data_IF_986605829708
#
_entry.id   IF_986605829708
#
_cell.length_a   1.000
_cell.length_b   1.000
_cell.length_c   1.000
_cell.angle_alpha   90.00
_cell.angle_beta   90.00
_cell.angle_gamma   90.00
#
_symmetry.space_group_name_H-M   'P 1'
#
loop_
_entity.id
_entity.type
_entity.pdbx_description
1 polymer ?
#
# COMPACT_ATOMS: atom_id res chain seq x y z
N UNK A 1 39.67 -67.92 42.68
CA UNK A 1 39.34 -66.29 43.45
C UNK A 1 39.32 -65.18 41.85
N UNK A 2 38.58 -64.93 41.77
CA UNK A 2 38.16 -63.29 40.46
C UNK A 2 37.16 -62.71 41.04
N UNK A 3 37.01 -62.12 41.75
CA UNK A 3 36.16 -61.02 41.76
C UNK A 3 35.45 -60.50 40.49
N UNK A 4 34.27 -60.40 40.08
CA UNK A 4 33.43 -59.58 39.14
C UNK A 4 33.25 -58.28 39.74
N UNK A 5 33.44 -57.23 39.13
CA UNK A 5 32.90 -56.01 39.94
C UNK A 5 31.72 -55.52 38.65
N UNK A 6 30.75 -55.42 39.28
CA UNK A 6 29.50 -54.81 38.15
C UNK A 6 29.72 -53.17 38.07
N UNK A 7 29.94 -53.11 36.88
CA UNK A 7 29.64 -51.69 36.79
C UNK A 7 28.60 -50.84 36.19
N UNK A 8 27.62 -50.19 36.95
CA UNK A 8 26.86 -49.20 36.94
C UNK A 8 26.55 -48.59 36.11
N UNK A 9 26.16 -48.62 34.84
CA UNK A 9 26.38 -47.31 33.91
C UNK A 9 24.67 -46.84 34.06
N UNK A 10 25.36 -45.60 34.47
CA UNK A 10 23.95 -44.33 34.67
C UNK A 10 23.74 -43.63 33.16
N UNK A 11 22.54 -44.04 32.99
CA UNK A 11 21.48 -43.83 31.55
C UNK A 11 21.19 -42.09 31.99
N UNK A 12 22.17 -41.14 31.12
CA UNK A 12 21.76 -39.85 31.06
C UNK A 12 21.08 -39.57 30.13
N UNK A 13 19.36 -39.58 30.70
CA UNK A 13 18.35 -39.14 29.62
C UNK A 13 18.63 -37.62 29.72
N UNK A 14 19.39 -36.89 27.74
CA UNK A 14 19.24 -35.87 27.40
C UNK A 14 18.16 -35.55 26.91
N UNK A 15 17.30 -34.80 28.07
CA UNK A 15 16.00 -34.43 27.73
C UNK A 15 16.51 -32.76 26.81
N UNK A 16 16.04 -32.98 24.90
CA UNK A 16 16.20 -31.97 24.19
C UNK A 16 14.97 -31.35 24.36
N UNK A 17 15.12 -30.41 25.14
CA UNK A 17 14.15 -28.93 25.30
C UNK A 17 14.00 -28.31 23.79
N UNK A 18 13.16 -28.53 23.06
CA UNK A 18 13.08 -27.86 21.70
C UNK A 18 12.30 -26.89 21.68
N UNK A 19 13.13 -25.73 22.21
CA UNK A 19 12.76 -24.77 22.35
C UNK A 19 12.73 -24.08 20.80
N UNK A 20 11.23 -24.18 20.45
CA UNK A 20 10.55 -23.19 19.41
C UNK A 20 10.64 -21.63 19.73
N UNK A 21 12.09 -21.47 19.22
CA UNK A 21 12.09 -19.90 19.45
C UNK A 21 11.12 -19.11 18.75
N UNK A 22 10.16 -19.01 19.27
CA UNK A 22 8.78 -17.74 18.48
C UNK A 22 9.53 -17.28 18.42
N UNK A 23 9.63 -16.32 16.84
CA UNK A 23 9.86 -14.96 16.65
C UNK A 23 9.05 -14.20 17.41
N UNK A 24 9.47 -13.09 18.05
CA UNK A 24 9.11 -11.79 18.35
C UNK A 24 7.97 -11.58 17.52
N UNK A 25 6.21 -11.89 17.95
CA UNK A 25 5.17 -11.46 17.16
C UNK A 25 5.29 -10.03 16.83
N UNK A 26 4.99 -9.32 15.81
CA UNK A 26 4.85 -8.03 16.03
C UNK A 26 3.71 -6.93 16.54
N UNK A 27 3.74 -6.10 17.10
CA UNK A 27 2.74 -5.58 17.63
C UNK A 27 2.21 -4.40 16.85
N UNK A 28 1.32 -5.29 16.11
CA UNK A 28 0.51 -4.09 15.00
C UNK A 28 -0.33 -3.60 15.43
N UNK A 29 -1.07 -3.70 16.53
CA UNK A 29 -1.88 -2.77 17.34
C UNK A 29 -1.18 -1.53 17.77
N UNK A 30 -0.25 -1.70 18.65
CA UNK A 30 0.81 -0.67 19.25
C UNK A 30 1.27 0.24 18.04
N UNK A 31 1.85 -0.48 16.90
CA UNK A 31 2.34 0.04 15.54
C UNK A 31 1.67 0.96 15.38
N UNK A 32 0.06 0.32 14.50
CA UNK A 32 -1.07 1.39 14.31
C UNK A 32 -1.31 2.61 14.89
N UNK A 33 -1.44 2.96 16.25
CA UNK A 33 -1.64 3.37 16.72
C UNK A 33 -0.40 4.42 16.98
N UNK A 34 0.62 4.43 17.38
CA UNK A 34 1.73 5.01 16.83
C UNK A 34 1.76 5.54 15.72
N UNK A 35 1.42 5.31 14.96
CA UNK A 35 1.08 5.50 13.02
C UNK A 35 0.53 6.76 13.33
N UNK A 36 -0.69 6.44 13.95
CA UNK A 36 -2.47 7.15 13.68
C UNK A 36 -1.59 8.35 14.52
N UNK A 37 -0.97 8.41 15.70
CA UNK A 37 -0.60 9.48 16.49
C UNK A 37 0.57 10.30 15.39
N UNK A 38 1.62 10.06 14.96
CA UNK A 38 2.39 10.56 14.12
C UNK A 38 1.37 11.39 12.84
N UNK A 39 0.88 10.58 12.38
CA UNK A 39 -0.43 11.36 10.86
C UNK A 39 -0.96 12.50 11.99
N UNK A 40 -1.75 12.57 13.00
CA UNK A 40 -2.29 12.87 13.56
C UNK A 40 -1.73 14.54 13.99
N UNK A 41 -0.27 14.31 14.78
CA UNK A 41 0.36 15.34 14.79
C UNK A 41 0.98 16.34 13.54
N UNK A 42 1.21 15.49 12.38
CA UNK A 42 1.58 16.08 11.06
C UNK A 42 0.05 16.62 10.38
N UNK A 43 -0.76 16.34 11.05
CA UNK A 43 -2.24 16.97 10.11
C UNK A 43 -1.93 18.36 11.00
N UNK A 44 -2.13 18.31 12.26
CA UNK A 44 -2.60 19.44 13.21
C UNK A 44 -1.48 20.92 12.60
N UNK A 45 -0.09 20.59 12.71
CA UNK A 45 0.87 21.26 12.36
C UNK A 45 0.72 21.46 10.93
N UNK A 46 -0.15 21.58 10.06
CA UNK A 46 -0.62 22.10 8.72
C UNK A 46 -2.33 22.58 8.55
N UNK A 47 -2.82 22.43 9.94
CA UNK A 47 -4.33 23.15 10.17
C UNK A 47 -5.44 22.14 9.65
N UNK A 48 -4.96 21.08 9.15
CA UNK A 48 -5.67 19.78 9.05
C UNK A 48 -6.00 19.09 9.90
N UNK A 49 -7.76 18.65 9.75
CA UNK A 49 -8.12 17.31 10.75
C UNK A 49 -7.27 16.02 9.81
N UNK A 50 -6.76 15.14 11.18
CA UNK A 50 -6.54 13.30 10.64
C UNK A 50 -7.41 12.88 10.39
N UNK A 51 -8.56 13.17 10.25
CA UNK A 51 -10.29 12.45 9.30
C UNK A 51 -9.25 11.76 8.02
N UNK A 52 -8.81 13.55 7.31
CA UNK A 52 -8.98 13.89 6.49
C UNK A 52 -7.58 13.66 5.90
N UNK A 53 -6.78 12.06 6.13
CA UNK A 53 -5.57 11.70 5.85
C UNK A 53 -6.52 10.22 5.98
N UNK A 54 -6.58 9.68 4.66
CA UNK A 54 -6.23 7.98 4.54
C UNK A 54 -5.14 7.14 5.10
N UNK A 55 -5.37 5.96 5.90
CA UNK A 55 -4.01 5.71 6.55
C UNK A 55 -4.28 4.32 5.62
N UNK A 56 -3.34 3.92 4.44
CA UNK A 56 -3.51 2.46 3.88
C UNK A 56 -2.08 1.21 3.93
N UNK A 57 -2.26 0.57 4.79
CA UNK A 57 -1.70 -0.63 5.13
C UNK A 57 -1.25 -1.38 4.37
N UNK A 58 0.20 -1.14 3.59
CA UNK A 58 1.06 -1.89 2.94
C UNK A 58 1.27 -2.91 3.33
N UNK A 59 0.28 -4.13 3.57
CA UNK A 59 0.37 -5.40 3.36
C UNK A 59 1.23 -6.52 2.73
N UNK A 60 2.04 -5.96 1.61
CA UNK A 60 2.53 -6.97 0.56
C UNK A 60 3.66 -8.04 1.82
N UNK A 61 3.88 -9.12 1.50
CA UNK A 61 4.34 -10.43 2.05
C UNK A 61 4.30 -10.59 2.99
N UNK A 62 2.94 -9.61 3.67
CA UNK A 62 2.42 -10.49 5.44
C UNK A 62 1.38 -11.52 4.72
N UNK A 63 1.52 -12.34 6.07
CA UNK A 63 0.43 -13.05 5.94
C UNK A 63 -1.24 -12.83 6.28
N UNK A 64 -1.99 -13.15 6.07
CA UNK A 64 -3.75 -13.05 6.50
C UNK A 64 -3.54 -13.08 7.54
N UNK A 65 -3.18 -13.69 8.93
CA UNK A 65 -3.29 -13.43 10.69
C UNK A 65 -2.61 -11.83 10.56
N UNK A 66 -1.48 -11.09 9.72
CA UNK A 66 -1.26 -9.54 10.01
C UNK A 66 -1.69 -8.73 9.58
N UNK A 67 -3.11 -8.92 8.54
CA UNK A 67 -3.93 -8.13 8.35
C UNK A 67 -5.00 -8.16 9.05
N UNK A 68 -5.31 -8.94 9.22
CA UNK A 68 -6.37 -9.61 10.41
C UNK A 68 -6.80 -8.90 11.58
N UNK A 69 -5.00 -8.89 12.17
CA UNK A 69 -4.80 -8.16 13.91
C UNK A 69 -4.21 -6.75 13.41
N UNK A 70 -4.39 -6.23 11.78
CA UNK A 70 -4.22 -4.63 11.59
C UNK A 70 -5.69 -4.39 11.67
N UNK A 71 -7.47 -5.10 11.25
CA UNK A 71 -7.93 -4.36 10.50
C UNK A 71 -8.78 -4.75 11.64
N UNK A 72 -8.49 -5.52 12.57
CA UNK A 72 -9.45 -5.89 14.14
C UNK A 72 -9.39 -4.58 15.05
N UNK A 73 -7.55 -3.86 14.83
CA UNK A 73 -7.06 -2.88 15.74
C UNK A 73 -7.69 -1.46 15.24
N UNK A 74 -8.44 -1.68 13.74
CA UNK A 74 -9.08 -0.44 13.76
C UNK A 74 -8.84 0.03 12.07
N UNK A 75 -7.92 -0.97 11.35
CA UNK A 75 -7.27 -0.04 9.75
C UNK A 75 -8.51 -0.65 8.65
N UNK A 76 -8.74 -0.06 8.08
CA UNK A 76 -9.67 -0.31 6.85
C UNK A 76 -9.50 -0.72 5.01
N UNK A 77 -8.21 0.25 5.09
CA UNK A 77 -7.30 0.53 3.53
C UNK A 77 -6.15 -0.38 4.12
N UNK A 78 -5.98 -1.16 2.68
CA UNK A 78 -4.73 -2.24 2.49
C UNK A 78 -4.43 -2.00 1.44
N UNK A 79 -3.03 -1.94 1.22
CA UNK A 79 -2.39 -2.08 0.04
C UNK A 79 -1.31 -2.97 -0.54
N UNK A 80 -2.09 -3.93 -2.07
CA UNK A 80 -0.76 -4.79 -2.20
C UNK A 80 0.01 -4.31 -3.75
N UNK A 81 0.73 -4.92 -3.92
CA UNK A 81 1.71 -4.62 -5.05
C UNK A 81 1.56 -5.57 -6.29
N UNK A 82 0.77 -6.56 -6.07
CA UNK A 82 1.02 -7.43 -6.69
C UNK A 82 0.06 -8.36 -6.58
N UNK A 83 -1.20 -8.60 -8.39
CA UNK A 83 -2.10 -9.56 -7.90
C UNK A 83 -2.25 -10.60 -7.97
N UNK A 84 -1.02 -11.74 -7.96
CA UNK A 84 -1.12 -12.70 -7.61
C UNK A 84 -0.74 -13.17 -7.10
N UNK A 85 -0.38 -12.18 -5.85
CA UNK A 85 0.57 -12.51 -4.27
C UNK A 85 -0.89 -12.40 -3.64
N UNK A 86 -1.79 -11.31 -3.60
CA UNK A 86 -2.84 -10.67 -3.46
C UNK A 86 -4.43 -12.08 -3.57
N UNK A 87 -4.14 -12.52 -4.85
CA UNK A 87 -5.02 -13.85 -5.02
C UNK A 87 -4.63 -15.02 -4.10
N UNK A 88 -3.22 -15.12 -3.48
CA UNK A 88 -3.21 -16.37 -2.64
C UNK A 88 -3.59 -15.85 -1.05
N UNK A 89 -3.59 -14.94 -0.61
CA UNK A 89 -4.14 -14.73 0.92
C UNK A 89 -5.69 -14.15 0.85
N UNK A 90 -6.36 -13.47 -0.34
CA UNK A 90 -7.62 -13.44 -0.66
C UNK A 90 -8.64 -14.36 0.34
N UNK A 91 -8.45 -15.63 0.05
CA UNK A 91 -9.25 -16.20 0.64
C UNK A 91 -9.02 -16.13 2.18
N UNK A 92 -8.02 -16.19 2.94
CA UNK A 92 -8.00 -15.81 4.35
C UNK A 92 -8.30 -14.56 5.13
N UNK A 93 -8.85 -13.13 4.37
CA UNK A 93 -9.47 -12.10 4.46
C UNK A 93 -10.98 -11.93 3.99
N UNK A 94 -11.22 -12.52 3.13
CA UNK A 94 -12.44 -11.81 1.89
C UNK A 94 -13.63 -12.09 3.21
N UNK A 95 -13.97 -11.96 4.32
CA UNK A 95 -14.71 -11.92 5.10
C UNK A 95 -14.47 -10.81 5.82
N UNK A 96 -13.30 -9.84 5.67
CA UNK A 96 -13.22 -8.42 6.45
C UNK A 96 -13.70 -7.50 5.36
N UNK A 97 -14.51 -6.46 5.49
CA UNK A 97 -15.01 -5.15 5.73
C UNK A 97 -13.88 -4.00 5.25
N UNK A 98 -12.78 -4.73 4.20
CA UNK A 98 -11.80 -3.91 4.00
C UNK A 98 -11.45 -3.33 2.85
N UNK A 99 -11.00 -2.21 2.60
CA UNK A 99 -10.99 -1.43 1.41
C UNK A 99 -9.70 -2.02 0.74
N UNK A 100 -9.14 -2.84 -0.57
CA UNK A 100 -8.26 -3.25 -1.53
C UNK A 100 -7.74 -2.24 -2.19
N UNK A 101 -6.75 -1.68 -2.13
CA UNK A 101 -5.24 -0.96 -2.69
C UNK A 101 -4.47 -1.58 -3.85
N UNK A 102 -4.71 -1.77 -4.87
CA UNK A 102 -3.32 -2.28 -5.70
C UNK A 102 -2.37 -0.83 -5.88
N UNK A 103 -1.67 -1.05 -5.66
CA UNK A 103 -0.30 0.16 -5.69
C UNK A 103 0.69 0.35 -6.20
N UNK A 104 1.20 -1.18 -6.57
CA UNK A 104 2.67 -1.16 -7.56
C UNK A 104 1.97 -1.57 -8.73
N UNK A 105 2.36 -1.40 -10.13
CA UNK A 105 2.72 -1.31 -11.30
C UNK A 105 1.38 -2.89 -11.69
N UNK A 106 0.61 -2.74 -12.23
CA UNK A 106 -0.01 -3.57 -12.81
C UNK A 106 -0.05 -3.54 -14.45
N UNK A 107 0.74 -4.90 -14.54
CA UNK A 107 0.87 -5.94 -16.02
C UNK A 107 -0.98 -5.57 -16.96
N UNK A 108 -0.70 -4.97 -18.15
CA UNK A 108 -2.04 -5.33 -19.01
C UNK A 108 -2.59 -6.52 -18.61
N UNK A 109 -1.86 -7.77 -18.64
CA UNK A 109 -2.33 -9.32 -18.90
C UNK A 109 -3.18 -9.47 -17.45
N UNK A 110 -3.41 -8.88 -16.40
CA UNK A 110 -3.79 -9.01 -14.96
C UNK A 110 -4.64 -7.79 -15.10
N UNK A 111 -5.20 -7.11 -15.75
CA UNK A 111 -6.16 -6.10 -15.55
C UNK A 111 -7.32 -6.45 -15.16
N UNK A 112 -8.07 -7.39 -15.97
CA UNK A 112 -9.53 -7.66 -15.48
C UNK A 112 -9.29 -8.60 -14.29
N UNK A 113 -8.45 -9.38 -13.48
CA UNK A 113 -8.59 -10.43 -12.41
C UNK A 113 -8.15 -8.81 -11.55
N UNK A 114 -8.02 -7.26 -11.51
CA UNK A 114 -7.82 -6.39 -11.07
C UNK A 114 -8.54 -5.67 -10.31
N UNK A 115 -9.18 -5.61 -12.22
CA UNK A 115 -10.94 -4.73 -11.64
C UNK A 115 -11.50 -5.58 -10.58
N UNK A 116 -11.52 -6.84 -10.34
CA UNK A 116 -12.85 -7.79 -9.78
C UNK A 116 -12.16 -8.10 -8.43
N UNK A 117 -11.00 -7.64 -8.06
CA UNK A 117 -10.01 -8.24 -6.56
C UNK A 117 -9.84 -6.69 -5.88
N UNK A 118 -10.02 -5.30 -6.21
CA UNK A 118 -9.67 -4.18 -5.51
C UNK A 118 -10.46 -3.18 -5.84
N UNK A 119 -10.88 -2.72 -4.70
CA UNK A 119 -11.34 -1.54 -4.81
C UNK A 119 -10.98 -0.51 -5.23
N UNK A 120 -9.54 -0.14 -5.45
CA UNK A 120 -9.00 1.30 -6.23
C UNK A 120 -7.69 0.36 -6.92
N UNK A 121 -7.57 0.58 -7.85
CA UNK A 121 -5.85 0.62 -8.61
C UNK A 121 -5.30 1.99 -8.66
N UNK A 122 -4.08 1.97 -8.17
CA UNK A 122 -3.48 3.20 -7.75
C UNK A 122 -2.16 3.52 -8.74
N UNK A 123 -2.18 3.10 -9.75
CA UNK A 123 -0.92 3.07 -10.24
C UNK A 123 -1.13 2.83 -11.70
N UNK A 124 -2.31 3.55 -12.57
CA UNK A 124 -2.44 3.88 -13.34
C UNK A 124 -1.60 4.67 -14.39
N UNK A 125 -0.77 4.23 -15.34
CA UNK A 125 0.55 4.66 -16.24
C UNK A 125 0.11 5.40 -17.49
N UNK A 126 -0.55 4.23 -17.95
CA UNK A 126 -1.06 4.03 -19.82
C UNK A 126 -2.75 4.15 -20.14
N UNK A 127 -3.03 4.38 -20.83
CA UNK A 127 -4.72 4.32 -21.39
C UNK A 127 -5.04 2.99 -21.68
N UNK A 128 -4.21 2.56 -22.69
CA UNK A 128 -4.49 0.70 -23.39
C UNK A 128 -4.52 0.09 -21.41
N UNK A 129 -4.15 0.63 -20.78
CA UNK A 129 -4.30 -0.54 -19.13
C UNK A 129 -5.49 0.49 -19.08
N UNK A 130 -5.84 1.14 -19.33
CA UNK A 130 -7.16 2.36 -18.57
C UNK A 130 -8.55 1.31 -18.98
N UNK A 131 -7.99 1.21 -20.65
CA UNK A 131 -9.53 0.39 -21.09
C UNK A 131 -9.61 -0.78 -21.05
N UNK A 132 -8.72 -1.57 -20.65
CA UNK A 132 -8.96 -3.03 -20.33
C UNK A 132 -9.34 -3.24 -18.88
N UNK A 133 -9.09 -2.73 -17.70
CA UNK A 133 -9.76 -2.38 -17.03
C UNK A 133 -10.99 -1.84 -17.13
N UNK A 134 -11.78 -0.63 -18.02
CA UNK A 134 -12.83 -0.38 -18.31
C UNK A 134 -13.66 -1.16 -18.81
N UNK A 135 -13.66 -2.20 -19.60
CA UNK A 135 -13.98 -3.40 -20.49
C UNK A 135 -14.45 -4.62 -19.45
N UNK A 136 -13.10 -4.09 -18.40
CA UNK A 136 -13.30 -5.57 -17.38
C UNK A 136 -14.39 -5.19 -16.36
N UNK A 137 -14.77 -4.11 -15.84
CA UNK A 137 -15.69 -3.58 -15.13
C UNK A 137 -17.12 -3.24 -15.80
N UNK A 138 -17.33 -3.42 -17.16
CA UNK A 138 -18.52 -3.02 -17.66
C UNK A 138 -19.46 -4.14 -17.24
N UNK A 139 -18.99 -5.70 -16.90
CA UNK A 139 -19.81 -6.80 -16.80
C UNK A 139 -19.63 -6.87 -15.14
N UNK A 140 -19.19 -5.77 -14.60
CA UNK A 140 -19.71 -6.37 -13.07
C UNK A 140 -21.26 -5.95 -12.13
N UNK A 141 -21.92 -7.02 -11.66
CA UNK A 141 -22.77 -6.67 -11.11
C UNK A 141 -23.00 -5.12 -10.09
N UNK A 142 -21.58 -5.01 -9.82
CA UNK A 142 -21.78 -3.71 -8.82
C UNK A 142 -22.10 -2.34 -9.39
N UNK A 143 -22.34 -2.19 -10.70
CA UNK A 143 -22.75 -1.14 -11.41
C UNK A 143 -21.40 0.33 -11.09
N UNK A 144 -21.22 0.05 -10.02
CA UNK A 144 -19.91 1.46 -10.03
C UNK A 144 -18.67 1.52 -10.17
N UNK A 145 -18.20 2.32 -10.71
CA UNK A 145 -17.22 2.43 -11.79
C UNK A 145 -15.92 2.42 -10.50
N UNK A 146 -14.78 1.40 -11.09
CA UNK A 146 -13.35 1.59 -10.24
C UNK A 146 -12.80 2.92 -9.95
N UNK A 147 -12.56 2.82 -8.80
CA UNK A 147 -11.91 4.29 -8.41
C UNK A 147 -10.28 3.86 -9.00
N UNK A 148 -9.53 4.90 -9.88
CA UNK A 148 -8.38 4.67 -10.21
C UNK A 148 -7.52 6.04 -9.89
N UNK A 149 -6.21 6.18 -10.00
CA UNK A 149 -5.27 7.07 -9.41
C UNK A 149 -4.05 6.92 -10.88
N UNK A 150 -3.88 7.96 -11.16
CA UNK A 150 -2.88 8.29 -12.17
C UNK A 150 -1.37 8.17 -11.48
N UNK A 151 -0.42 7.47 -12.18
CA UNK A 151 1.13 7.06 -11.18
C UNK A 151 1.52 8.44 -11.75
N UNK A 152 2.45 9.45 -11.44
CA UNK A 152 2.80 10.70 -11.77
C UNK A 152 4.22 10.19 -11.46
N UNK A 153 5.46 10.06 -12.59
CA UNK A 153 7.15 9.52 -12.44
C UNK A 153 7.34 11.53 -12.01
N UNK A 154 7.78 11.23 -11.25
CA UNK A 154 8.71 12.62 -10.68
C UNK A 154 10.44 12.67 -10.35
N UNK A 155 10.85 11.37 -10.63
CA UNK A 155 12.15 11.05 -10.54
C UNK A 155 13.17 11.35 -11.48
N UNK A 156 14.12 11.78 -11.86
CA UNK A 156 15.25 12.03 -12.54
C UNK A 156 15.88 10.95 -13.35
N UNK A 157 15.30 9.55 -12.66
CA UNK A 157 16.34 8.80 -13.36
C UNK A 157 14.91 7.73 -13.89
N UNK A 158 15.46 6.84 -14.96
CA UNK A 158 14.10 6.00 -15.78
C UNK A 158 13.58 5.22 -14.22
N UNK A 159 12.42 6.29 -13.50
CA UNK A 159 11.55 5.13 -13.13
C UNK A 159 10.68 3.96 -13.81
N UNK A 160 10.44 2.70 -13.63
CA UNK A 160 10.44 1.74 -14.52
C UNK A 160 8.90 2.00 -14.85
N UNK A 161 7.86 2.67 -14.04
CA UNK A 161 6.45 3.19 -14.33
C UNK A 161 6.13 4.44 -13.82
N UNK A 162 5.07 5.10 -13.91
CA UNK A 162 3.91 6.56 -14.15
C UNK A 162 4.37 7.06 -15.29
N UNK A 163 3.34 8.02 -15.40
CA UNK A 163 3.41 9.44 -16.62
C UNK A 163 4.48 10.25 -16.68
N UNK A 164 4.49 10.62 -17.59
CA UNK A 164 5.61 12.06 -17.18
C UNK A 164 4.28 12.94 -17.24
N UNK A 165 4.75 14.34 -16.45
CA UNK A 165 4.25 15.87 -16.01
C UNK A 165 3.78 15.75 -17.20
N UNK A 166 4.26 16.21 -18.54
CA UNK A 166 3.70 16.29 -19.68
C UNK A 166 2.37 15.49 -20.45
N UNK A 167 2.43 14.38 -20.32
CA UNK A 167 1.63 13.17 -20.42
C UNK A 167 0.25 13.52 -19.80
N UNK A 168 0.48 13.83 -18.36
CA UNK A 168 -0.71 13.67 -17.20
C UNK A 168 -2.25 14.09 -18.01
N UNK A 169 -2.15 15.33 -18.45
CA UNK A 169 -3.65 15.73 -18.74
C UNK A 169 -3.85 14.96 -19.85
N UNK A 170 -3.19 14.70 -21.18
CA UNK A 170 -3.44 13.84 -22.19
C UNK A 170 -4.33 12.62 -21.12
N UNK A 171 -3.44 11.65 -20.74
CA UNK A 171 -4.30 10.94 -19.62
C UNK A 171 -5.75 10.82 -19.10
N UNK A 172 -5.01 12.07 -18.23
CA UNK A 172 -6.50 11.78 -17.33
C UNK A 172 -7.87 12.42 -18.31
N UNK A 173 -7.98 13.36 -19.70
CA UNK A 173 -9.10 13.28 -20.54
C UNK A 173 -9.28 11.96 -20.53
N UNK A 174 -8.60 11.51 -21.27
CA UNK A 174 -9.06 10.01 -21.91
C UNK A 174 -9.91 9.06 -21.01
N UNK A 175 -9.03 9.07 -19.19
CA UNK A 175 -9.57 8.63 -18.24
C UNK A 175 -11.16 8.54 -18.30
N UNK A 176 -11.13 10.23 -17.82
CA UNK A 176 -12.53 10.77 -17.83
C UNK A 176 -13.56 10.03 -18.93
N UNK A 177 -13.34 10.03 -20.20
CA UNK A 177 -14.18 9.63 -21.31
C UNK A 177 -14.83 7.88 -20.79
N UNK A 178 -13.97 7.09 -20.37
CA UNK A 178 -14.12 6.06 -19.42
C UNK A 178 -15.58 5.81 -18.64
N UNK A 179 -16.09 4.79 -18.80
CA UNK A 179 -17.40 5.07 -19.02
C UNK A 179 -17.76 3.93 -16.58
N UNK A 180 -16.41 2.84 -16.72
CA UNK A 180 -16.58 1.83 -15.72
C UNK A 180 -15.54 2.37 -14.86
N UNK A 181 -14.49 3.66 -15.08
CA UNK A 181 -13.64 3.91 -14.39
C UNK A 181 -13.72 5.26 -13.88
N UNK A 182 -13.45 5.38 -12.56
CA UNK A 182 -13.67 6.90 -12.05
C UNK A 182 -12.38 7.09 -11.53
N UNK A 183 -11.73 8.60 -12.28
CA UNK A 183 -10.28 9.20 -11.70
C UNK A 183 -10.93 10.12 -10.72
N UNK A 184 -9.74 9.55 -9.58
CA UNK A 184 -10.07 9.91 -8.18
C UNK A 184 -8.49 10.97 -7.62
N UNK A 185 -7.62 10.84 -8.37
CA UNK A 185 -6.50 11.07 -8.02
C UNK A 185 -5.19 11.04 -8.78
N UNK A 186 -4.30 11.41 -8.39
CA UNK A 186 -3.01 11.23 -8.41
C UNK A 186 -1.97 10.40 -7.91
N UNK A 187 -1.36 9.71 -8.25
CA UNK A 187 -0.30 9.06 -6.95
C UNK A 187 1.19 9.02 -7.44
N UNK A 188 2.30 9.28 -6.52
CA UNK A 188 3.52 9.44 -6.97
C UNK A 188 4.52 8.57 -5.92
N UNK A 189 5.50 7.75 -6.56
CA UNK A 189 6.69 7.25 -5.59
C UNK A 189 7.78 7.92 -5.85
N UNK A 190 8.19 9.12 -5.01
CA UNK A 190 9.38 9.51 -5.09
C UNK A 190 10.75 8.53 -5.18
N UNK A 191 11.94 9.10 -5.31
CA UNK A 191 13.34 8.64 -5.15
C UNK A 191 13.27 8.66 -3.39
N UNK A 192 14.34 7.42 -2.74
CA UNK A 192 14.64 7.69 -1.56
C UNK A 192 15.14 8.28 -1.18
N UNK A 193 15.42 8.95 -0.37
CA UNK A 193 16.22 10.02 0.25
C UNK A 193 16.73 10.37 2.00
N UNK A 194 17.85 10.09 2.22
CA UNK A 194 17.60 9.74 3.37
C UNK A 194 17.01 10.89 4.44
N UNK A 195 16.97 12.33 3.89
CA UNK A 195 16.24 13.19 4.89
C UNK A 195 14.81 12.84 4.19
N UNK A 196 14.12 12.77 5.15
CA UNK A 196 12.56 13.11 5.00
C UNK A 196 12.33 14.50 4.29
N UNK A 197 12.41 15.51 4.59
CA UNK A 197 12.05 16.95 4.06
C UNK A 197 12.97 16.86 2.76
N UNK A 198 14.03 16.28 2.27
CA UNK A 198 14.58 16.38 1.04
C UNK A 198 13.42 15.91 -0.05
N UNK A 199 12.39 15.19 0.29
CA UNK A 199 11.68 14.63 -0.27
C UNK A 199 10.39 15.50 -0.96
N UNK A 200 10.29 16.04 -0.28
CA UNK A 200 9.13 17.52 -0.16
C UNK A 200 8.98 18.12 -1.39
N UNK A 201 10.04 18.53 -2.16
CA UNK A 201 9.63 19.27 -3.05
C UNK A 201 8.83 18.28 -4.50
N UNK A 202 9.24 16.94 -4.23
CA UNK A 202 8.44 16.02 -4.80
C UNK A 202 7.07 15.63 -4.87
N UNK A 203 6.67 15.99 -3.21
CA UNK A 203 5.15 16.08 -3.22
C UNK A 203 4.39 17.15 -3.37
N UNK A 204 5.27 18.44 -2.71
CA UNK A 204 4.97 19.71 -3.67
C UNK A 204 4.43 20.05 -5.35
N UNK A 205 5.35 19.57 -6.01
CA UNK A 205 5.16 18.94 -7.27
C UNK A 205 3.92 18.70 -7.86
N UNK A 206 3.95 17.16 -7.04
CA UNK A 206 2.37 16.38 -7.36
C UNK A 206 1.26 16.70 -6.93
N UNK A 207 1.17 17.70 -6.05
CA UNK A 207 0.20 18.61 -5.55
C UNK A 207 -0.19 20.03 -6.47
N UNK A 208 0.86 20.52 -6.91
CA UNK A 208 0.75 21.39 -8.05
C UNK A 208 -0.08 20.79 -9.05
N UNK A 209 0.65 19.60 -9.70
CA UNK A 209 0.29 18.86 -10.79
C UNK A 209 -1.38 18.76 -11.29
N UNK A 210 -1.68 18.46 -9.53
CA UNK A 210 -3.36 18.00 -9.26
C UNK A 210 -4.39 19.14 -9.59
N UNK A 211 -3.41 20.47 -8.81
CA UNK A 211 -3.90 22.19 -9.26
C UNK A 211 -4.28 22.07 -10.23
N UNK A 212 -3.55 22.08 -11.55
CA UNK A 212 -3.10 22.14 -12.63
C UNK A 212 -4.14 21.28 -13.50
N UNK A 213 -4.37 20.16 -13.09
CA UNK A 213 -4.87 19.24 -13.44
C UNK A 213 -6.69 19.70 -13.35
N UNK A 214 -7.43 19.72 -11.70
CA UNK A 214 -8.26 20.41 -11.72
C UNK A 214 -9.11 21.60 -12.54
N UNK A 215 -8.19 22.63 -12.30
CA UNK A 215 -8.00 23.75 -13.22
C UNK A 215 -8.51 23.67 -14.54
N UNK A 216 -7.80 22.77 -15.25
CA UNK A 216 -7.93 22.64 -16.39
C UNK A 216 -8.71 21.63 -16.83
N UNK A 217 -9.32 20.78 -16.28
CA UNK A 217 -10.37 20.22 -16.67
C UNK A 217 -11.68 20.15 -15.93
N UNK A 218 -11.73 21.05 -15.15
CA UNK A 218 -13.21 21.59 -14.10
C UNK A 218 -13.92 20.80 -13.37
N UNK A 219 -12.77 19.80 -13.19
CA UNK A 219 -13.08 18.61 -11.84
C UNK A 219 -12.48 18.61 -10.64
N UNK A 220 -13.13 18.19 -9.76
CA UNK A 220 -12.37 18.01 -8.30
C UNK A 220 -11.30 16.83 -8.46
N UNK A 221 -10.55 16.74 -7.53
CA UNK A 221 -9.52 15.22 -7.62
C UNK A 221 -9.68 14.91 -6.51
N UNK A 222 -10.41 13.90 -5.49
CA UNK A 222 -9.86 13.60 -3.71
C UNK A 222 -8.77 13.53 -3.13
N UNK A 223 -8.42 12.69 -4.19
CA UNK A 223 -6.92 11.64 -3.55
C UNK A 223 -5.36 12.71 -4.56
N UNK A 224 -4.67 12.58 -3.26
CA UNK A 224 -3.53 12.64 -3.61
C UNK A 224 -2.67 11.81 -2.49
N UNK A 225 -2.32 10.47 -3.39
CA UNK A 225 -1.80 9.38 -2.91
C UNK A 225 0.08 9.81 -2.55
N UNK A 226 0.67 9.81 -1.64
CA UNK A 226 1.75 9.73 -1.65
C UNK A 226 2.65 9.73 -0.06
N UNK A 227 3.62 9.69 0.19
CA UNK A 227 4.11 9.54 1.43
C UNK A 227 4.14 8.10 1.99
N UNK A 228 5.25 7.51 2.32
CA UNK A 228 5.52 6.14 2.96
C UNK A 228 5.89 5.97 4.53
N UNK A 229 6.26 5.07 4.86
CA UNK A 229 7.20 4.73 6.49
C UNK A 229 7.72 5.73 7.07
N UNK A 230 8.60 6.01 5.77
CA UNK A 230 9.74 7.29 6.10
C UNK A 230 9.50 8.56 6.12
N UNK A 231 8.60 9.01 5.10
CA UNK A 231 8.61 10.68 4.62
C UNK A 231 6.84 10.91 4.39
N UNK A 232 5.91 9.78 5.04
CA UNK A 232 4.51 10.21 5.34
C UNK A 232 4.31 11.42 5.78
N UNK A 233 4.75 12.27 7.27
CA UNK A 233 4.72 13.37 7.75
C UNK A 233 5.00 14.41 6.63
N UNK A 234 6.06 14.38 6.09
CA UNK A 234 6.69 15.76 4.73
C UNK A 234 5.49 15.39 3.71
N UNK A 235 4.95 14.35 3.44
CA UNK A 235 3.82 14.24 2.78
C UNK A 235 2.57 14.87 3.24
N UNK A 236 2.12 14.70 4.42
CA UNK A 236 0.78 15.16 4.89
C UNK A 236 1.20 16.77 4.55
N UNK A 237 2.31 17.45 5.24
CA UNK A 237 2.74 18.90 5.28
C UNK A 237 2.39 19.09 3.97
N UNK A 238 2.73 18.58 2.78
CA UNK A 238 2.53 19.34 1.26
C UNK A 238 1.10 18.84 0.92
N UNK A 239 -0.12 18.43 1.79
CA UNK A 239 -0.68 17.97 1.52
C UNK A 239 -1.92 16.57 0.86
N UNK A 240 -0.75 15.07 1.05
CA UNK A 240 -1.20 14.11 1.26
C UNK A 240 -2.99 13.92 1.75
N UNK A 241 -3.72 13.54 1.49
CA UNK A 241 -4.87 12.78 1.77
C UNK A 241 -5.09 11.34 1.78
N UNK A 242 -3.64 10.60 1.23
CA UNK A 242 -3.94 9.14 1.52
C UNK A 242 -2.11 8.82 1.72
N UNK A 243 -1.84 7.96 2.45
CA UNK A 243 -0.15 7.63 2.61
C UNK A 243 -0.20 6.39 3.25
N UNK A 244 0.70 5.51 2.49
CA UNK A 244 0.96 4.32 2.60
C UNK A 244 2.12 3.86 3.15
N UNK A 245 1.44 2.78 4.46
CA UNK A 245 2.43 2.30 5.36
C UNK A 245 3.01 1.09 5.40
N UNK A 246 3.92 0.71 5.09
CA UNK A 246 3.88 -0.94 5.39
C UNK A 246 5.08 -1.11 6.67
N UNK A 247 6.45 -1.59 6.54
CA UNK A 247 7.57 -1.62 7.21
C UNK A 247 6.87 -0.72 8.83
N UNK A 248 6.48 0.32 8.91
CA UNK A 248 5.94 0.99 10.32
C UNK A 248 4.99 0.80 11.07
N UNK A 249 3.77 -0.24 10.08
CA UNK A 249 3.22 -1.33 11.00
C UNK A 249 3.25 -2.32 10.96
N UNK A 250 3.43 -2.96 9.86
CA UNK A 250 3.92 -5.06 10.35
C UNK A 250 5.21 -5.37 10.23
N UNK A 251 6.55 -3.96 10.36
CA UNK A 251 7.87 -4.64 10.74
C UNK A 251 8.65 -4.55 9.28
N UNK A 252 9.91 -5.14 9.97
CA UNK A 252 10.73 -4.99 8.63
C UNK A 252 10.42 -7.00 8.47
N UNK A 253 10.23 -6.72 6.93
CA UNK A 253 10.33 -8.23 6.31
C UNK A 253 10.79 -9.13 7.18
N UNK A 254 10.15 -10.20 7.38
CA UNK A 254 11.13 -12.17 7.20
C UNK A 254 11.92 -12.16 6.83
N UNK A 255 13.13 -12.64 6.67
CA UNK A 255 13.50 -12.85 4.88
C UNK A 255 13.22 -14.57 5.12
N UNK A 256 12.62 -14.71 3.95
CA UNK A 256 11.71 -16.39 4.08
C UNK A 256 13.20 -16.77 3.70
N UNK A 257 14.30 -17.42 4.42
CA UNK A 257 14.86 -18.16 3.69
C UNK A 257 14.26 -19.63 2.29
#
# INVERSE_FOLDING_TARGET
MRSNRIVMRRDRVLRFCSGTTKMPQVDVRGNLFRVQERIAAAANRCGRRPEEITLIGVSKTHPGESIRAAFEAGLRHFGENRVQEWEGKHAAVADLGAEWHLIGHLQSNKAARAARLFHSIDAIDDFPLAQRIDRACAGQPTGAPLRVLIEVHLGGEAAKSGVSPDGLADLAEKLMALRCVDLAGLMCIPPFLENPDEVRPYFARLRELKSQLEERLGKRFPALSMGMSHDFEAAILEGATEVRVGTALFGVRGTAR
#
